data_IF_427879914379
#
_entry.id   IF_427879914379
#
_cell.length_a   1.000
_cell.length_b   1.000
_cell.length_c   1.000
_cell.angle_alpha   90.00
_cell.angle_beta   90.00
_cell.angle_gamma   90.00
#
_symmetry.space_group_name_H-M   'P 1'
#
loop_
_entity.id
_entity.type
_entity.pdbx_description
1 polymer ?
#
# COMPACT_ATOMS: atom_id res chain seq x y z
N UNK A 1 -1.76 -20.32 19.33
CA UNK A 1 -1.48 -20.58 17.66
C UNK A 1 -0.36 -19.65 17.13
N UNK A 2 0.71 -19.88 16.44
CA UNK A 2 1.49 -19.30 15.67
C UNK A 2 1.18 -18.86 14.27
N UNK A 3 0.76 -17.81 14.01
CA UNK A 3 0.41 -17.33 12.86
C UNK A 3 1.68 -16.73 11.60
N UNK A 4 2.23 -17.41 10.22
CA UNK A 4 3.18 -17.19 9.95
C UNK A 4 2.35 -16.53 8.39
N UNK A 5 1.09 -15.61 8.50
CA UNK A 5 0.88 -15.03 6.93
C UNK A 5 0.34 -14.01 7.49
N UNK A 6 -0.12 -13.26 6.11
CA UNK A 6 -0.96 -12.21 5.78
C UNK A 6 -2.16 -12.68 5.21
N UNK A 7 -3.02 -11.71 5.26
CA UNK A 7 -4.42 -11.85 4.30
C UNK A 7 -4.10 -10.51 3.51
N UNK A 8 -4.10 -10.14 2.54
CA UNK A 8 -4.47 -9.27 1.67
C UNK A 8 -5.75 -9.41 1.32
N UNK A 9 -6.83 -8.09 0.81
CA UNK A 9 -7.72 -8.07 0.51
C UNK A 9 -8.07 -6.31 -0.44
N UNK A 10 -8.42 -6.44 -2.27
CA UNK A 10 -8.37 -5.79 -2.78
C UNK A 10 -9.08 -4.64 -2.98
N UNK A 11 -11.10 -5.10 -2.05
CA UNK A 11 -12.41 -4.65 -2.60
C UNK A 11 -12.13 -2.96 -1.84
N UNK A 12 -11.28 -2.27 -0.91
CA UNK A 12 -11.03 -0.48 -0.52
C UNK A 12 -10.68 -0.50 -1.67
N UNK A 13 -9.14 -0.75 -2.63
CA UNK A 13 -8.59 0.09 -3.50
C UNK A 13 -9.17 0.20 -4.93
N UNK A 14 -9.73 -0.93 -4.95
CA UNK A 14 -10.81 -1.23 -5.95
C UNK A 14 -11.82 0.10 -5.96
N UNK A 15 -12.34 -0.14 -4.66
CA UNK A 15 -13.54 1.19 -4.45
C UNK A 15 -12.80 2.60 -4.78
N UNK A 16 -11.41 2.43 -4.64
CA UNK A 16 -11.11 4.57 -4.64
C UNK A 16 -10.27 4.39 -6.18
N UNK A 17 -10.84 3.29 -7.14
CA UNK A 17 -10.58 3.43 -8.81
C UNK A 17 -9.05 2.74 -9.37
N UNK A 18 -8.44 1.95 -7.88
CA UNK A 18 -7.17 1.22 -8.35
C UNK A 18 -7.24 -0.07 -9.29
N UNK A 19 -6.33 -0.17 -10.28
CA UNK A 19 -6.40 -1.48 -11.71
C UNK A 19 -5.73 -1.91 -11.10
N UNK A 20 -5.84 -2.91 -11.99
CA UNK A 20 -4.18 -4.17 -12.13
C UNK A 20 -3.21 -3.89 -12.29
N UNK A 21 -2.91 -2.68 -13.07
CA UNK A 21 -1.48 -2.17 -13.49
C UNK A 21 -1.07 -1.48 -11.99
N UNK A 22 -1.42 -1.06 -11.29
CA UNK A 22 -1.59 -0.51 -9.57
C UNK A 22 -1.13 -1.35 -8.92
N UNK A 23 -1.79 -2.65 -9.01
CA UNK A 23 -1.18 -3.62 -8.01
C UNK A 23 0.46 -4.72 -8.42
N UNK A 24 1.10 -3.86 -9.11
CA UNK A 24 2.56 -4.52 -9.36
C UNK A 24 3.30 -3.40 -8.28
N UNK A 25 3.05 -2.02 -8.53
CA UNK A 25 3.54 -1.41 -7.13
C UNK A 25 2.76 -1.04 -5.72
N UNK A 26 1.89 -1.84 -5.37
CA UNK A 26 1.54 -2.08 -4.25
C UNK A 26 2.51 -2.73 -3.54
N UNK A 27 2.31 -4.01 -4.31
CA UNK A 27 3.11 -5.41 -3.90
C UNK A 27 5.03 -4.81 -4.02
N UNK A 28 5.04 -4.10 -4.66
CA UNK A 28 6.46 -4.11 -4.61
C UNK A 28 7.25 -3.20 -3.48
N UNK A 29 6.26 -2.31 -2.61
CA UNK A 29 6.12 -2.04 -2.06
C UNK A 29 5.77 -2.34 -0.54
N UNK A 30 5.18 -3.49 -0.19
CA UNK A 30 4.62 -4.37 0.44
C UNK A 30 6.30 -5.40 0.53
N UNK A 31 6.70 -5.41 -0.48
CA UNK A 31 8.19 -6.46 -0.59
C UNK A 31 9.13 -6.19 -0.08
N UNK A 32 9.56 -4.55 0.06
CA UNK A 32 10.46 -3.89 -0.04
C UNK A 32 10.03 -4.08 2.00
N UNK A 33 9.47 -3.61 2.17
CA UNK A 33 9.07 -3.54 3.88
C UNK A 33 9.28 -5.36 4.57
N UNK A 34 8.87 -6.21 3.70
CA UNK A 34 8.99 -7.65 4.25
C UNK A 34 10.51 -7.96 4.06
N UNK A 35 11.45 -7.48 2.91
CA UNK A 35 12.45 -8.00 3.07
C UNK A 35 13.54 -7.10 3.98
N UNK A 36 13.27 -5.84 4.67
CA UNK A 36 13.63 -4.62 5.24
C UNK A 36 12.97 -4.25 6.71
N UNK A 37 12.28 -5.20 7.25
CA UNK A 37 11.75 -4.65 8.41
C UNK A 37 12.15 -4.05 9.92
N UNK A 38 13.63 -4.27 9.72
CA UNK A 38 14.03 -3.13 10.90
C UNK A 38 14.93 -2.08 10.54
N UNK A 39 14.63 -1.87 9.33
CA UNK A 39 15.29 -0.34 8.39
C UNK A 39 14.15 0.35 8.19
N UNK A 40 13.96 1.06 9.70
CA UNK A 40 13.07 2.09 10.11
C UNK A 40 13.04 3.18 9.47
N UNK A 41 14.26 3.64 8.50
CA UNK A 41 14.01 4.76 7.79
C UNK A 41 13.73 4.58 6.60
N UNK A 42 13.82 3.28 5.93
CA UNK A 42 13.33 2.97 5.11
C UNK A 42 12.02 3.11 5.12
N UNK A 43 11.34 2.08 6.17
CA UNK A 43 9.83 2.01 5.94
C UNK A 43 9.38 3.80 6.03
N UNK A 44 9.96 4.39 6.74
CA UNK A 44 9.31 5.92 6.82
C UNK A 44 9.69 6.70 5.64
N UNK A 45 10.47 6.40 4.74
CA UNK A 45 10.52 7.08 3.25
C UNK A 45 9.20 6.59 2.54
N UNK A 46 8.94 4.98 2.42
CA UNK A 46 7.63 3.88 1.96
C UNK A 46 6.80 4.71 2.55
N UNK A 47 6.53 4.64 3.70
CA UNK A 47 5.42 5.94 4.02
C UNK A 47 5.11 7.17 3.41
N UNK A 48 5.95 7.45 3.22
CA UNK A 48 5.38 8.99 2.39
C UNK A 48 5.11 8.75 0.46
N UNK A 49 5.94 8.05 0.22
CA UNK A 49 6.15 7.55 -1.20
C UNK A 49 4.23 6.73 -1.27
N UNK A 50 3.73 5.69 -0.56
CA UNK A 50 2.50 5.66 -0.27
C UNK A 50 1.77 6.82 -0.23
N UNK A 51 1.79 7.72 0.52
CA UNK A 51 0.73 8.74 0.58
C UNK A 51 0.60 9.36 -0.80
N UNK A 52 2.02 9.28 -1.21
CA UNK A 52 1.60 10.70 -2.66
C UNK A 52 1.26 9.82 -3.68
N UNK A 53 1.42 8.48 -3.66
CA UNK A 53 0.69 7.34 -4.99
C UNK A 53 -1.50 7.31 -4.48
N UNK A 54 -1.07 7.54 -3.13
CA UNK A 54 -3.08 7.46 -2.82
C UNK A 54 -3.45 8.26 -2.85
N UNK A 55 -2.61 9.71 -3.22
CA UNK A 55 -2.92 10.93 -3.86
C UNK A 55 -3.87 11.05 -4.91
N UNK A 56 -3.77 10.33 -5.64
CA UNK A 56 -3.83 10.06 -7.29
C UNK A 56 -5.55 9.57 -7.18
N UNK A 57 -5.84 8.26 -5.95
CA UNK A 57 -7.06 7.97 -5.54
C UNK A 57 -7.94 8.28 -4.49
N UNK A 58 -8.22 9.55 -4.89
CA UNK A 58 -8.94 10.27 -3.69
C UNK A 58 -10.52 9.07 -2.96
N UNK A 59 -10.40 8.99 -1.68
CA UNK A 59 -11.51 8.19 -1.01
C UNK A 59 -13.07 8.43 -1.21
N UNK A 60 -13.15 9.96 -1.13
CA UNK A 60 -14.51 11.10 -1.11
C UNK A 60 -14.38 11.95 -2.22
N UNK A 61 -14.09 11.90 -3.30
CA UNK A 61 -13.61 13.42 -3.93
C UNK A 61 -15.01 14.25 -3.98
N UNK A 62 -16.00 13.79 -3.42
CA UNK A 62 -17.38 14.74 -3.14
C UNK A 62 -16.99 15.45 -1.77
N UNK A 63 -16.72 15.20 -0.71
CA UNK A 63 -16.21 15.67 0.40
C UNK A 63 -15.00 16.88 0.50
N UNK A 64 -14.86 17.11 -0.29
CA UNK A 64 -13.19 18.00 -0.94
C UNK A 64 -13.80 19.45 -1.20
#
# INVERSE_FOLDING_TARGET
FVTSGIRIGVPAVTTRGMKEEHMETVVAMIDKVLVNVDDINLINSLREDVKEFMKQFPLYPELG
#
